data_IF_321968299296
#
_entry.id   IF_321968299296
#
_cell.length_a   1.000
_cell.length_b   1.000
_cell.length_c   1.000
_cell.angle_alpha   90.00
_cell.angle_beta   90.00
_cell.angle_gamma   90.00
#
_symmetry.space_group_name_H-M   'P 1'
#
loop_
_entity.id
_entity.type
_entity.pdbx_description
1 polymer ?
#
# COMPACT_ATOMS: atom_id res chain seq x y z
N UNK A 1 -25.63 53.74 -25.21
CA UNK A 1 -25.42 52.31 -25.11
C UNK A 1 -23.85 52.00 -24.48
N UNK A 2 -23.58 52.25 -23.25
CA UNK A 2 -21.53 52.23 -23.07
C UNK A 2 -21.99 51.42 -21.11
N UNK A 3 -22.79 50.36 -21.25
CA UNK A 3 -23.62 50.07 -19.51
C UNK A 3 -23.49 48.16 -19.63
N UNK A 4 -22.86 47.72 -20.74
CA UNK A 4 -23.03 46.10 -20.93
C UNK A 4 -22.04 45.06 -20.86
N UNK A 5 -20.42 45.99 -21.00
CA UNK A 5 -18.92 45.74 -20.91
C UNK A 5 -18.57 46.06 -19.29
N UNK A 6 -19.22 46.25 -18.50
CA UNK A 6 -18.09 46.55 -17.18
C UNK A 6 -18.94 44.90 -16.27
N UNK A 7 -19.65 44.09 -16.92
CA UNK A 7 -20.00 43.29 -15.60
C UNK A 7 -19.65 42.08 -16.17
N UNK A 8 -19.23 41.41 -17.04
CA UNK A 8 -18.37 40.54 -17.76
C UNK A 8 -16.89 40.11 -17.39
N UNK A 9 -16.51 41.46 -17.02
CA UNK A 9 -15.13 41.72 -16.88
C UNK A 9 -14.74 41.32 -15.32
N UNK A 10 -16.07 41.70 -14.66
CA UNK A 10 -15.73 41.53 -13.20
C UNK A 10 -15.97 40.12 -12.83
N UNK A 11 -16.51 39.51 -13.44
CA UNK A 11 -16.87 37.99 -13.15
C UNK A 11 -15.40 37.28 -13.91
N UNK A 12 -14.88 37.32 -15.04
CA UNK A 12 -13.66 37.11 -15.39
C UNK A 12 -12.60 36.70 -14.22
N UNK A 13 -12.14 37.70 -13.74
CA UNK A 13 -11.32 38.45 -12.97
C UNK A 13 -11.79 37.73 -11.50
N UNK A 14 -12.83 37.55 -10.97
CA UNK A 14 -13.33 36.42 -9.71
C UNK A 14 -13.14 35.20 -10.12
N UNK A 15 -13.53 34.52 -11.30
CA UNK A 15 -13.14 33.64 -11.69
C UNK A 15 -11.49 33.03 -12.00
N UNK A 16 -10.50 33.72 -12.20
CA UNK A 16 -8.89 33.61 -12.43
C UNK A 16 -8.87 33.61 -11.29
N UNK A 17 -9.08 34.17 -9.98
CA UNK A 17 -8.66 34.79 -8.56
C UNK A 17 -8.90 33.45 -7.74
N UNK A 18 -10.66 32.83 -7.96
CA UNK A 18 -10.97 31.24 -7.56
C UNK A 18 -10.04 29.93 -8.02
N UNK A 19 -9.83 30.20 -9.41
CA UNK A 19 -8.92 29.10 -9.77
C UNK A 19 -7.31 29.24 -9.09
N UNK A 20 -6.59 30.52 -9.09
CA UNK A 20 -5.64 30.81 -8.20
C UNK A 20 -5.45 30.53 -7.09
N UNK A 21 -6.47 30.51 -6.88
CA UNK A 21 -6.76 30.81 -4.81
C UNK A 21 -6.68 28.66 -4.86
N UNK A 22 -7.52 28.01 -5.64
CA UNK A 22 -8.06 26.78 -5.76
C UNK A 22 -6.21 26.19 -6.22
N UNK A 23 -5.40 26.59 -7.14
CA UNK A 23 -4.54 26.17 -7.38
C UNK A 23 -3.44 26.60 -6.65
N UNK A 24 -3.45 27.63 -5.64
CA UNK A 24 -2.51 27.73 -4.59
C UNK A 24 -2.78 26.78 -3.41
N UNK A 25 -3.76 26.29 -3.49
CA UNK A 25 -4.28 25.56 -1.65
C UNK A 25 -3.23 24.26 -2.63
N UNK A 26 -3.89 23.40 -3.96
CA UNK A 26 -3.00 22.36 -3.86
C UNK A 26 -2.36 22.75 -4.35
N UNK A 27 -1.34 23.72 -4.41
CA UNK A 27 0.31 23.45 -4.79
C UNK A 27 1.27 22.84 -2.95
N UNK A 28 0.43 23.92 -1.88
CA UNK A 28 0.99 23.51 -0.55
C UNK A 28 0.25 21.97 0.17
N UNK A 29 -0.59 21.36 -0.90
CA UNK A 29 -0.34 19.77 -1.00
C UNK A 29 0.46 19.22 -1.39
N UNK A 30 0.69 19.46 -2.37
CA UNK A 30 1.49 18.54 -3.56
C UNK A 30 3.27 18.36 -3.07
N UNK A 31 3.53 19.22 -1.71
CA UNK A 31 5.31 19.11 -1.70
C UNK A 31 5.50 18.51 -0.70
N UNK A 32 4.59 17.57 -0.43
CA UNK A 32 4.84 16.57 0.65
C UNK A 32 5.41 15.20 0.27
N UNK A 33 5.04 14.61 -0.82
CA UNK A 33 5.15 13.60 -0.90
C UNK A 33 6.71 13.31 -1.85
N UNK A 34 7.38 13.00 -0.83
CA UNK A 34 8.71 11.97 -1.37
C UNK A 34 8.66 10.76 -1.80
N UNK A 35 8.12 9.98 -2.73
CA UNK A 35 8.35 9.04 -3.50
C UNK A 35 9.44 8.03 -3.18
N UNK A 36 9.26 7.53 -1.94
CA UNK A 36 10.66 6.37 -1.69
C UNK A 36 10.39 4.88 -2.33
N UNK A 37 10.70 4.57 -3.96
CA UNK A 37 11.09 3.12 -4.09
C UNK A 37 11.23 2.13 -2.81
N UNK A 38 10.85 1.05 -2.75
CA UNK A 38 10.82 -0.39 -1.96
C UNK A 38 12.29 -0.70 -1.98
N UNK A 39 13.15 -1.08 -3.10
CA UNK A 39 14.63 -0.57 -3.68
C UNK A 39 15.18 0.21 -2.22
N UNK A 40 15.03 1.30 -2.55
CA UNK A 40 15.61 2.32 -1.25
C UNK A 40 15.58 1.62 0.33
N UNK A 41 14.27 1.44 -0.05
CA UNK A 41 13.77 0.61 1.84
C UNK A 41 14.37 -0.43 2.07
N UNK A 42 14.89 -1.77 1.39
CA UNK A 42 15.18 -2.48 1.73
C UNK A 42 17.20 -2.21 1.76
N UNK A 43 17.37 -1.16 1.18
CA UNK A 43 19.26 -0.58 1.19
C UNK A 43 19.20 0.20 2.88
N UNK A 44 18.42 0.55 2.86
CA UNK A 44 18.29 1.75 3.76
C UNK A 44 17.89 0.76 5.44
N UNK A 45 17.44 -0.63 5.47
CA UNK A 45 17.35 -0.99 6.48
C UNK A 45 18.66 -2.09 6.55
N UNK A 46 19.09 -2.06 5.30
CA UNK A 46 20.45 -3.08 5.39
C UNK A 46 21.95 -2.21 5.97
N UNK A 47 21.70 -1.16 5.86
CA UNK A 47 22.82 -0.17 5.96
C UNK A 47 22.86 -0.01 7.31
N UNK A 48 21.13 0.02 7.67
CA UNK A 48 21.44 0.21 9.58
C UNK A 48 22.07 -0.90 10.01
N UNK A 49 21.31 -2.26 9.86
CA UNK A 49 21.29 -3.41 10.67
C UNK A 49 23.64 -3.81 10.24
N UNK A 50 23.81 -3.30 9.42
CA UNK A 50 25.67 -3.52 9.20
C UNK A 50 26.09 -2.61 10.00
N UNK A 51 25.55 -1.57 11.07
CA UNK A 51 25.90 -0.97 11.90
C UNK A 51 26.54 -1.37 13.07
N UNK A 52 25.55 -2.11 13.32
CA UNK A 52 25.12 -2.59 15.25
C UNK A 52 25.87 -4.23 15.16
N UNK A 53 25.89 -4.91 14.18
CA UNK A 53 26.47 -6.14 13.97
C UNK A 53 27.73 -6.65 13.98
N UNK A 54 28.62 -6.91 14.90
CA UNK A 54 29.43 -8.10 15.41
C UNK A 54 29.00 -9.31 16.44
N UNK A 55 27.77 -9.78 16.07
CA UNK A 55 27.55 -11.07 16.49
C UNK A 55 26.81 -11.91 15.41
N UNK A 56 27.10 -13.36 15.51
CA UNK A 56 26.41 -14.01 15.01
C UNK A 56 26.41 -14.34 13.43
N UNK A 57 26.95 -14.67 12.81
CA UNK A 57 27.39 -15.93 11.97
C UNK A 57 26.35 -16.95 12.24
N UNK A 58 25.20 -17.21 12.56
CA UNK A 58 24.09 -18.64 12.58
C UNK A 58 22.65 -18.53 12.36
N UNK A 59 22.29 -18.14 11.06
CA UNK A 59 21.19 -17.79 10.91
C UNK A 59 20.72 -18.00 9.11
N UNK A 60 21.24 -19.04 8.87
CA UNK A 60 21.05 -19.68 7.44
C UNK A 60 20.40 -20.99 7.83
N UNK A 61 18.89 -21.29 7.84
CA UNK A 61 18.01 -22.41 7.90
C UNK A 61 17.21 -22.49 8.96
N UNK A 62 17.31 -21.18 10.06
CA UNK A 62 16.24 -21.18 11.27
C UNK A 62 14.52 -20.57 10.52
N UNK A 63 13.50 -20.90 10.59
CA UNK A 63 11.93 -19.81 10.04
C UNK A 63 12.32 -19.35 11.31
N UNK A 64 11.62 -18.17 10.52
CA UNK A 64 11.39 -16.89 11.74
C UNK A 64 10.18 -17.09 12.24
N UNK A 65 10.28 -17.18 13.66
CA UNK A 65 9.41 -17.33 14.93
C UNK A 65 7.48 -16.79 14.42
N UNK A 66 7.89 -15.69 13.55
CA UNK A 66 7.19 -14.90 13.34
C UNK A 66 6.27 -14.71 11.38
N UNK A 67 7.45 -15.81 10.86
CA UNK A 67 7.41 -16.41 9.10
C UNK A 67 6.97 -17.53 9.09
N UNK A 68 5.64 -18.12 8.68
CA UNK A 68 5.09 -19.35 8.32
C UNK A 68 5.13 -19.94 7.35
N UNK A 69 4.63 -21.14 6.70
CA UNK A 69 4.48 -21.45 5.23
C UNK A 69 5.20 -21.51 4.57
N UNK A 70 5.23 -21.68 3.03
CA UNK A 70 5.69 -21.90 1.75
C UNK A 70 6.39 -20.00 1.88
N UNK A 71 7.56 -19.83 2.47
CA UNK A 71 8.09 -18.79 2.71
C UNK A 71 9.30 -18.14 1.48
N UNK A 72 9.59 -19.60 0.44
CA UNK A 72 9.91 -19.66 -0.47
C UNK A 72 10.04 -18.41 -1.80
N UNK A 73 8.51 -18.49 -1.71
CA UNK A 73 8.14 -17.35 -2.59
C UNK A 73 8.54 -15.57 -2.16
N UNK A 74 8.29 -15.30 -1.12
CA UNK A 74 9.12 -14.06 -0.64
C UNK A 74 10.30 -13.65 -1.37
N UNK A 75 10.77 -12.41 -1.27
CA UNK A 75 11.70 -12.05 -1.35
C UNK A 75 12.77 -12.55 -0.21
N UNK A 76 14.12 -12.82 -0.66
CA UNK A 76 15.05 -13.66 0.23
C UNK A 76 15.61 -12.27 2.01
N UNK A 77 15.33 -11.38 1.91
CA UNK A 77 15.30 -10.55 2.73
C UNK A 77 13.71 -10.31 3.38
N UNK A 78 12.96 -11.14 3.25
CA UNK A 78 11.67 -10.87 3.99
C UNK A 78 11.83 -11.78 4.93
N UNK A 79 12.28 -12.94 5.49
CA UNK A 79 12.68 -13.49 6.74
C UNK A 79 12.69 -12.25 7.84
N UNK A 80 13.97 -11.87 7.62
CA UNK A 80 14.60 -11.41 8.41
C UNK A 80 14.18 -9.70 9.03
N UNK A 81 13.56 -9.21 7.96
CA UNK A 81 12.13 -7.68 8.09
C UNK A 81 11.41 -8.51 8.97
N UNK A 82 10.63 -8.91 8.73
CA UNK A 82 9.57 -10.33 9.29
C UNK A 82 10.19 -10.19 10.86
N UNK A 83 10.79 -10.95 11.23
CA UNK A 83 11.09 -11.28 12.39
C UNK A 83 11.67 -10.16 13.07
N UNK A 84 12.54 -9.02 12.70
CA UNK A 84 12.78 -7.48 13.23
C UNK A 84 11.73 -7.25 14.18
N UNK A 85 11.03 -6.83 12.49
CA UNK A 85 9.65 -5.54 13.71
C UNK A 85 8.71 -6.57 13.88
N UNK A 86 8.16 -7.80 13.67
CA UNK A 86 7.92 -8.69 15.18
C UNK A 86 8.53 -8.43 16.22
N UNK A 87 9.64 -8.86 16.51
CA UNK A 87 10.22 -8.82 17.64
C UNK A 87 10.31 -7.50 18.03
N UNK A 88 10.48 -6.33 17.64
CA UNK A 88 10.46 -5.37 18.29
C UNK A 88 8.81 -4.83 18.79
N UNK A 89 8.08 -5.09 17.82
CA UNK A 89 6.70 -5.30 18.32
C UNK A 89 6.25 -5.77 19.44
N UNK A 90 6.50 -7.29 19.83
CA UNK A 90 6.10 -8.15 20.29
C UNK A 90 6.94 -7.31 22.04
N UNK A 91 8.21 -7.06 21.62
CA UNK A 91 9.00 -6.06 22.96
C UNK A 91 8.32 -5.28 23.41
N UNK A 92 7.58 -4.65 22.97
CA UNK A 92 7.01 -2.85 23.22
C UNK A 92 5.72 -3.53 23.45
N UNK A 93 5.07 -4.32 23.01
CA UNK A 93 3.55 -4.28 23.26
C UNK A 93 2.56 -6.01 23.72
N UNK A 94 3.94 -6.66 23.38
CA UNK A 94 3.28 -8.00 23.66
C UNK A 94 2.12 -8.85 22.77
N UNK A 95 2.07 -8.04 21.60
CA UNK A 95 1.39 -8.26 20.43
C UNK A 95 1.96 -9.17 19.34
N UNK A 96 2.01 -10.39 18.89
CA UNK A 96 2.64 -11.17 18.14
C UNK A 96 2.10 -10.62 16.61
N UNK A 97 2.73 -10.47 15.66
CA UNK A 97 2.53 -10.19 13.88
C UNK A 97 3.23 -11.39 13.37
N UNK A 98 1.97 -11.53 12.94
CA UNK A 98 2.68 -13.09 11.99
C UNK A 98 2.32 -12.90 9.97
N UNK A 99 3.18 -13.74 9.60
CA UNK A 99 3.32 -13.35 8.06
C UNK A 99 2.96 -14.97 7.68
N UNK A 100 1.82 -15.44 7.29
CA UNK A 100 1.86 -17.12 7.01
C UNK A 100 1.65 -17.54 5.25
N UNK A 101 2.13 -17.63 5.25
CA UNK A 101 1.98 -17.88 3.44
C UNK A 101 1.72 -19.64 2.90
N UNK A 102 0.95 -19.27 2.21
CA UNK A 102 0.46 -20.83 1.42
C UNK A 102 0.25 -20.24 -0.15
N UNK A 103 1.30 -21.68 -1.01
CA UNK A 103 0.70 -22.10 -2.00
C UNK A 103 -0.66 -21.85 -2.83
N UNK A 104 -0.62 -23.37 -2.00
CA UNK A 104 -2.26 -24.06 -2.26
C UNK A 104 -2.83 -24.67 -0.90
N UNK A 105 -4.15 -23.86 -0.88
CA UNK A 105 -4.63 -24.48 0.94
C UNK A 105 -4.97 -25.35 0.56
N UNK A 106 -4.71 -26.65 1.41
CA UNK A 106 -4.68 -28.41 1.76
C UNK A 106 -6.74 -27.70 1.33
N UNK A 107 -6.38 -29.02 0.09
CA UNK A 107 -8.15 -28.88 -0.20
C UNK A 107 -8.28 -30.34 -1.10
N UNK A 108 -9.57 -30.43 -1.00
CA UNK A 108 -9.51 -32.05 -1.77
C UNK A 108 -9.52 -31.50 -2.85
N UNK A 109 -9.18 -32.01 -4.61
CA UNK A 109 -8.93 -31.50 -5.72
C UNK A 109 -9.76 -31.26 -6.25
N UNK A 110 -11.05 -31.29 -6.38
CA UNK A 110 -12.22 -31.37 -6.92
C UNK A 110 -12.99 -29.99 -6.97
N UNK A 111 -12.87 -28.89 -6.20
CA UNK A 111 -13.73 -27.80 -6.19
C UNK A 111 -13.14 -27.01 -6.88
N UNK A 112 -13.10 -26.40 -7.39
CA UNK A 112 -13.62 -25.59 -9.28
C UNK A 112 -14.44 -24.48 -8.41
N UNK A 113 -15.32 -24.26 -8.01
CA UNK A 113 -16.06 -23.26 -7.35
C UNK A 113 -15.25 -22.66 -6.39
N UNK A 114 -15.56 -20.86 -6.79
CA UNK A 114 -15.34 -19.89 -6.08
C UNK A 114 -15.52 -19.63 -4.60
N UNK A 115 -16.99 -20.06 -4.26
CA UNK A 115 -17.45 -20.33 -3.14
C UNK A 115 -16.80 -20.94 -2.21
N UNK A 116 -16.48 -22.08 -2.73
CA UNK A 116 -16.01 -23.39 -2.26
C UNK A 116 -14.67 -22.79 -1.59
N UNK A 117 -13.84 -22.60 -2.70
CA UNK A 117 -12.52 -21.70 -2.54
C UNK A 117 -12.55 -20.77 -1.49
N UNK A 118 -13.16 -19.76 -1.15
CA UNK A 118 -13.55 -18.53 -0.35
C UNK A 118 -13.70 -19.33 1.20
N UNK A 119 -14.57 -20.00 1.28
CA UNK A 119 -14.85 -21.17 2.37
C UNK A 119 -13.71 -21.84 2.87
N UNK A 120 -12.74 -22.73 2.37
CA UNK A 120 -11.64 -23.61 2.37
C UNK A 120 -10.98 -22.92 3.45
N UNK A 121 -10.55 -21.14 2.60
CA UNK A 121 -9.10 -20.20 3.23
C UNK A 121 -9.95 -19.86 4.71
N UNK A 122 -11.49 -19.26 4.56
CA UNK A 122 -11.97 -19.01 6.17
C UNK A 122 -11.65 -20.19 6.82
N UNK A 123 -11.97 -21.26 6.67
CA UNK A 123 -11.67 -22.82 7.98
C UNK A 123 -10.46 -22.52 7.92
N UNK A 124 -9.49 -22.82 7.01
CA UNK A 124 -7.82 -22.62 6.82
C UNK A 124 -7.41 -21.25 8.12
N UNK A 125 -7.61 -20.42 8.04
CA UNK A 125 -7.50 -19.26 8.55
C UNK A 125 -7.73 -19.71 9.92
N UNK A 126 -9.29 -19.65 10.47
CA UNK A 126 -9.95 -19.89 11.62
C UNK A 126 -8.23 -21.14 12.39
N UNK A 127 -8.57 -22.20 11.58
CA UNK A 127 -7.69 -23.04 12.06
C UNK A 127 -6.74 -22.94 12.87
N UNK A 128 -5.87 -22.60 11.81
CA UNK A 128 -4.41 -21.61 11.99
C UNK A 128 -4.91 -20.65 13.48
N UNK A 129 -5.77 -19.77 13.70
CA UNK A 129 -5.97 -18.36 14.69
C UNK A 129 -6.44 -18.86 15.46
N UNK A 130 -7.03 -20.13 15.99
CA UNK A 130 -7.54 -21.03 17.06
C UNK A 130 -6.09 -21.62 18.18
N UNK A 131 -4.91 -21.69 17.34
CA UNK A 131 -3.94 -22.04 18.00
C UNK A 131 -3.01 -21.30 18.51
N UNK A 132 -3.20 -19.85 18.38
CA UNK A 132 -2.31 -18.53 18.72
C UNK A 132 -2.68 -17.96 19.50
N UNK A 133 -1.69 -18.27 21.27
CA UNK A 133 -2.12 -17.77 22.22
C UNK A 133 -1.54 -16.33 22.26
N UNK A 134 -2.18 -15.73 23.09
CA UNK A 134 -2.48 -14.51 23.10
C UNK A 134 -2.56 -13.15 21.99
N UNK A 135 -2.43 -11.87 21.97
CA UNK A 135 -3.06 -10.97 21.01
C UNK A 135 -2.05 -11.24 20.14
N UNK A 136 -2.63 -10.82 19.08
CA UNK A 136 -1.76 -11.27 17.77
C UNK A 136 -2.68 -10.78 16.76
N UNK A 137 -1.91 -10.42 15.47
CA UNK A 137 -2.29 -9.82 14.06
C UNK A 137 -1.48 -11.16 13.52
N UNK A 138 -2.02 -11.45 12.31
CA UNK A 138 -2.01 -12.06 10.91
C UNK A 138 -2.12 -11.96 9.73
N UNK A 139 -1.18 -12.14 9.00
CA UNK A 139 -1.33 -12.19 7.78
C UNK A 139 -1.49 -13.23 6.69
N UNK A 140 -2.37 -13.63 6.09
CA UNK A 140 -2.26 -14.71 5.52
C UNK A 140 -2.39 -14.61 3.56
N UNK A 141 -1.53 -15.20 2.97
CA UNK A 141 -1.13 -15.10 1.61
C UNK A 141 -1.61 -16.00 1.52
N UNK A 142 -2.42 -16.52 0.18
CA UNK A 142 -2.79 -17.55 -0.67
C UNK A 142 -2.19 -17.56 -1.74
N UNK A 143 -1.31 -17.65 -2.07
CA UNK A 143 -0.26 -16.85 -3.42
C UNK A 143 -1.25 -17.45 -4.53
N UNK A 144 -1.52 -18.98 -4.79
CA UNK A 144 -2.31 -19.13 -6.13
C UNK A 144 -3.57 -18.91 -6.28
N UNK A 145 -3.97 -18.46 -5.04
CA UNK A 145 -5.92 -17.91 -4.89
C UNK A 145 -5.84 -16.15 -5.28
N UNK A 146 -4.36 -15.84 -5.91
CA UNK A 146 -4.29 -14.43 -5.61
C UNK A 146 -5.33 -13.38 -4.63
N UNK A 147 -4.77 -13.72 -3.12
CA UNK A 147 -5.91 -14.09 -2.05
C UNK A 147 -4.82 -13.41 -0.93
N UNK A 148 -5.17 -11.92 -0.22
CA UNK A 148 -4.57 -11.47 0.83
C UNK A 148 -5.86 -11.30 1.94
N UNK A 149 -5.12 -11.67 3.28
CA UNK A 149 -6.04 -11.60 4.38
C UNK A 149 -5.52 -10.98 5.45
N UNK A 150 -5.89 -10.45 6.55
CA UNK A 150 -5.68 -10.03 7.91
C UNK A 150 -7.03 -10.55 8.82
N UNK A 151 -6.67 -10.73 9.82
CA UNK A 151 -7.40 -11.45 10.85
C UNK A 151 -6.22 -11.31 12.23
N UNK A 152 -7.24 -10.75 13.05
CA UNK A 152 -6.58 -10.48 14.46
C UNK A 152 -7.56 -10.26 15.23
N UNK A 153 -7.31 -10.36 17.17
CA UNK A 153 -8.18 -10.32 18.01
C UNK A 153 -7.88 -9.19 18.87
N UNK A 154 -7.40 -7.99 18.53
CA UNK A 154 -6.95 -6.99 18.73
C UNK A 154 -8.29 -5.65 18.35
N UNK A 155 -8.98 -5.37 19.61
CA UNK A 155 -10.30 -4.31 19.16
C UNK A 155 -10.01 -3.27 18.28
N UNK A 156 -8.79 -2.63 17.94
CA UNK A 156 -8.42 -1.33 17.43
C UNK A 156 -8.45 -2.17 15.52
N UNK A 157 -8.29 -3.46 15.61
CA UNK A 157 -7.90 -3.95 13.92
C UNK A 157 -8.74 -5.09 14.25
N UNK A 158 -10.38 -4.52 14.01
CA UNK A 158 -11.89 -5.04 14.02
C UNK A 158 -11.47 -5.04 12.66
N UNK A 159 -12.70 -5.98 12.12
CA UNK A 159 -12.20 -6.66 10.61
C UNK A 159 -12.60 -5.17 9.76
N UNK A 160 -13.47 -4.19 9.93
CA UNK A 160 -13.51 -2.82 9.10
C UNK A 160 -12.44 -2.12 8.66
N UNK A 161 -11.08 -2.65 10.41
CA UNK A 161 -10.22 -1.58 10.05
C UNK A 161 -9.03 -2.39 9.02
N UNK A 162 -9.29 -3.63 9.61
CA UNK A 162 -8.16 -5.01 9.05
C UNK A 162 -8.73 -4.87 7.16
N UNK A 163 -10.33 -4.92 6.79
CA UNK A 163 -10.61 -4.49 5.22
C UNK A 163 -9.95 -3.05 5.21
N UNK A 164 -9.42 -1.69 5.78
CA UNK A 164 -9.59 -0.52 5.08
C UNK A 164 -7.75 -0.91 5.06
N UNK A 165 -6.88 -1.49 5.70
CA UNK A 165 -5.60 -1.87 5.60
C UNK A 165 -5.17 -2.44 4.58
N UNK A 166 -5.95 -3.50 4.12
CA UNK A 166 -6.16 -4.46 2.93
C UNK A 166 -6.07 -3.20 1.26
N UNK A 167 -7.37 -2.44 2.04
CA UNK A 167 -7.63 -1.85 0.27
C UNK A 167 -6.56 -0.67 0.24
N UNK A 168 -5.64 -0.20 1.22
CA UNK A 168 -5.00 0.76 0.95
C UNK A 168 -3.71 0.44 0.84
N UNK A 169 -2.98 -0.45 1.37
CA UNK A 169 -2.25 -0.72 1.40
C UNK A 169 -1.53 -2.22 0.92
N UNK A 170 -2.75 -3.37 0.96
CA UNK A 170 -1.82 -4.62 -0.38
C UNK A 170 -2.83 -4.48 -1.68
N UNK A 171 -4.39 -4.15 -1.67
CA UNK A 171 -4.58 -4.73 -3.17
C UNK A 171 -4.08 -3.21 -4.25
N UNK A 172 -3.73 -2.27 -3.94
CA UNK A 172 -3.14 -1.25 -5.09
C UNK A 172 -2.06 -2.27 -5.51
N UNK A 173 -1.52 -2.52 -5.06
CA UNK A 173 0.24 -3.08 -5.60
C UNK A 173 -0.42 -4.68 -6.08
N UNK A 174 -1.50 -5.28 -5.71
CA UNK A 174 -1.45 -6.71 -5.76
C UNK A 174 -1.49 -6.61 -7.90
N UNK A 175 -1.01 -7.54 -8.63
CA UNK A 175 -0.89 -8.24 -9.57
C UNK A 175 -2.35 -8.91 -10.49
N UNK A 176 -2.37 -7.84 -11.68
CA UNK A 176 -3.25 -8.85 -11.94
C UNK A 176 -2.97 -10.10 -12.62
N UNK A 177 -1.34 -10.08 -13.12
CA UNK A 177 -0.55 -11.00 -14.10
C UNK A 177 -0.88 -12.35 -13.41
N UNK A 178 -0.53 -13.31 -14.17
CA UNK A 178 -0.59 -14.96 -14.24
C UNK A 178 0.22 -15.22 -13.09
N UNK A 179 0.07 -16.50 -12.23
CA UNK A 179 0.86 -16.46 -11.19
C UNK A 179 1.98 -16.86 -11.30
N UNK A 180 3.41 -17.12 -10.48
CA UNK A 180 4.81 -17.46 -10.77
C UNK A 180 5.52 -16.74 -11.96
N UNK A 181 4.87 -15.35 -12.68
CA UNK A 181 5.53 -14.43 -13.49
C UNK A 181 6.53 -13.35 -12.43
N UNK A 182 7.04 -12.77 -13.39
CA UNK A 182 8.34 -11.76 -12.33
C UNK A 182 7.50 -10.93 -11.56
N UNK A 183 6.89 -10.35 -12.87
CA UNK A 183 5.89 -9.14 -12.61
C UNK A 183 4.64 -9.87 -11.04
N UNK A 184 4.07 -11.15 -11.48
CA UNK A 184 3.35 -11.45 -10.34
C UNK A 184 4.00 -11.62 -8.30
N UNK A 185 5.20 -12.02 -8.96
CA UNK A 185 6.04 -12.34 -7.90
C UNK A 185 6.54 -11.10 -6.73
N UNK A 186 7.11 -9.92 -8.05
CA UNK A 186 7.05 -8.24 -7.46
C UNK A 186 5.95 -7.93 -7.26
N UNK A 187 5.04 -7.64 -7.61
CA UNK A 187 3.76 -7.14 -6.91
C UNK A 187 2.86 -7.85 -5.84
N UNK A 188 3.36 -9.10 -5.63
CA UNK A 188 2.81 -9.91 -4.17
C UNK A 188 3.57 -9.87 -3.19
N UNK A 189 5.25 -9.34 -3.59
CA UNK A 189 6.08 -8.94 -2.64
C UNK A 189 5.81 -7.64 -2.07
N UNK A 190 5.55 -6.86 -2.90
CA UNK A 190 5.16 -5.24 -2.68
C UNK A 190 3.65 -5.00 -2.03
N UNK A 191 2.61 -5.86 -2.07
CA UNK A 191 1.69 -5.68 -1.17
C UNK A 191 1.97 -6.14 -0.47
N UNK A 192 2.19 -7.35 0.02
CA UNK A 192 2.82 -7.95 1.52
C UNK A 192 3.66 -6.98 2.34
N UNK A 193 4.57 -6.48 2.28
CA UNK A 193 5.36 -5.89 2.37
C UNK A 193 5.15 -4.97 2.69
N UNK A 194 4.38 -3.76 2.16
CA UNK A 194 3.36 -2.82 2.50
C UNK A 194 2.16 -2.70 3.65
N UNK A 195 1.52 -3.85 3.18
CA UNK A 195 0.69 -4.47 3.81
C UNK A 195 1.24 -4.81 5.77
N UNK A 196 2.32 -5.54 5.64
CA UNK A 196 3.20 -5.80 6.88
C UNK A 196 3.64 -4.54 7.96
N UNK A 197 3.91 -3.60 6.85
CA UNK A 197 4.92 -1.94 7.36
C UNK A 197 3.66 -1.00 8.07
N UNK A 198 2.86 -0.90 7.20
CA UNK A 198 1.12 -0.17 7.88
C UNK A 198 0.71 -1.10 8.81
N UNK A 199 0.52 -2.71 8.94
CA UNK A 199 -0.04 -3.21 10.13
C UNK A 199 1.01 -2.98 11.43
N UNK A 200 2.17 -2.72 11.55
CA UNK A 200 3.39 -2.55 12.42
C UNK A 200 3.43 -1.14 12.57
N UNK A 201 3.46 0.19 11.75
CA UNK A 201 2.80 0.97 12.27
C UNK A 201 1.81 1.45 12.92
N UNK A 202 0.68 0.86 12.17
CA UNK A 202 -0.98 1.30 13.36
C UNK A 202 -0.76 0.27 14.51
N UNK A 203 0.08 -0.33 14.64
CA UNK A 203 -0.04 -1.14 16.28
C UNK A 203 1.40 -0.34 16.88
N UNK A 204 1.75 0.15 16.16
CA UNK A 204 3.12 1.38 17.16
C UNK A 204 2.03 2.75 17.60
N UNK A 205 0.97 2.53 16.71
CA UNK A 205 0.86 4.79 17.11
C UNK A 205 -0.33 4.13 18.20
N UNK A 206 -1.24 2.74 17.75
CA UNK A 206 -1.85 2.41 19.40
C UNK A 206 -1.30 2.45 20.43
N UNK A 207 -0.35 2.01 20.75
CA UNK A 207 0.40 1.58 21.62
C UNK A 207 1.82 2.83 21.78
N UNK A 208 1.39 3.92 21.25
CA UNK A 208 2.15 5.11 21.55
C UNK A 208 3.35 5.22 21.63
N UNK A 209 4.19 4.37 20.86
CA UNK A 209 5.67 4.22 20.72
C UNK A 209 5.57 4.34 18.96
N UNK A 210 7.41 4.96 18.66
CA UNK A 210 8.37 4.88 17.47
C UNK A 210 8.61 3.86 16.60
N UNK A 211 8.20 3.49 16.00
CA UNK A 211 8.41 2.30 15.13
C UNK A 211 9.57 2.90 13.92
N UNK A 212 10.58 2.60 14.47
CA UNK A 212 11.87 2.74 13.50
C UNK A 212 12.32 1.92 12.08
N UNK A 213 10.94 2.39 11.55
CA UNK A 213 10.91 1.42 10.56
C UNK A 213 10.33 2.40 9.82
N UNK A 214 11.02 2.21 8.02
CA UNK A 214 10.18 2.75 6.70
C UNK A 214 8.56 3.01 6.90
N UNK A 215 8.26 3.99 6.88
CA UNK A 215 6.63 4.13 6.72
C UNK A 215 5.99 3.41 5.19
N UNK A 216 4.91 2.56 5.32
CA UNK A 216 4.17 2.55 4.17
C UNK A 216 3.80 3.43 3.46
N UNK A 217 3.86 2.58 1.59
CA UNK A 217 3.22 3.28 0.57
C UNK A 217 1.87 3.55 0.48
N UNK A 218 1.25 5.03 0.88
CA UNK A 218 -0.36 5.00 0.69
C UNK A 218 -0.61 4.70 -0.35
N UNK A 219 -1.69 4.65 -0.61
CA UNK A 219 -2.73 4.32 -2.15
C UNK A 219 -2.91 6.02 -2.49
N UNK A 220 -2.98 5.98 -3.63
CA UNK A 220 -2.95 7.83 -4.40
C UNK A 220 -4.63 8.20 -3.77
N UNK A 221 -4.52 8.86 -2.82
CA UNK A 221 -5.85 9.60 -2.86
C UNK A 221 -6.90 10.02 -4.04
N UNK A 222 -8.17 9.79 -3.94
CA UNK A 222 -9.13 9.79 -5.05
C UNK A 222 -9.35 11.34 -5.18
N UNK A 223 -8.76 12.36 -4.00
CA UNK A 223 -8.73 13.57 -4.79
C UNK A 223 -7.16 14.21 -5.49
N UNK A 224 -6.11 13.05 -5.24
CA UNK A 224 -5.26 13.77 -5.76
C UNK A 224 -5.67 13.06 -7.21
N UNK A 225 -5.66 11.73 -7.39
CA UNK A 225 -6.69 11.36 -8.93
C UNK A 225 -7.10 12.61 -9.86
N UNK A 226 -8.53 12.80 -8.87
CA UNK A 226 -9.19 14.57 -9.05
C UNK A 226 -8.42 16.18 -9.35
N UNK A 227 -7.79 16.12 -9.11
CA UNK A 227 -6.58 17.18 -9.34
C UNK A 227 -5.49 16.86 -10.40
N UNK A 228 -4.97 15.32 -10.31
CA UNK A 228 -4.59 14.94 -11.57
C UNK A 228 -5.42 15.08 -13.59
N UNK A 229 -6.48 14.53 -12.77
CA UNK A 229 -7.72 14.72 -14.12
C UNK A 229 -8.03 16.14 -14.53
N UNK A 230 -8.05 16.91 -13.60
CA UNK A 230 -8.49 18.35 -13.44
C UNK A 230 -7.39 18.98 -14.21
N UNK A 231 -5.59 18.69 -14.05
CA UNK A 231 -5.29 19.55 -14.62
C UNK A 231 -4.72 19.09 -16.11
N UNK A 232 -5.11 17.51 -16.37
CA UNK A 232 -5.21 17.25 -17.66
C UNK A 232 -6.05 17.74 -18.90
N UNK A 233 -7.32 17.85 -17.90
CA UNK A 233 -8.58 18.20 -19.08
C UNK A 233 -8.02 20.38 -19.01
N UNK A 234 -7.27 20.84 -18.08
CA UNK A 234 -6.85 21.92 -18.64
C UNK A 234 -5.76 21.91 -19.85
N UNK A 235 -4.63 21.36 -19.71
CA UNK A 235 -3.76 20.96 -21.16
C UNK A 235 -4.46 20.75 -21.92
N UNK A 236 -5.45 20.09 -22.08
CA UNK A 236 -6.56 19.28 -23.55
C UNK A 236 -6.67 20.58 -23.74
N UNK A 237 -8.06 21.90 -22.55
CA UNK A 237 -8.05 22.74 -23.06
C UNK A 237 -7.43 23.67 -23.50
N UNK A 238 -6.49 24.13 -22.93
CA UNK A 238 -5.12 24.68 -23.79
C UNK A 238 -4.97 24.66 -24.89
N UNK A 239 -4.41 23.32 -25.16
CA UNK A 239 -3.83 22.73 -26.40
C UNK A 239 -5.09 22.70 -27.60
N UNK A 240 -5.85 22.42 -27.51
CA UNK A 240 -6.81 23.05 -27.94
C UNK A 240 -7.14 24.66 -28.67
N UNK A 241 -7.28 25.36 -27.31
CA UNK A 241 -7.55 26.65 -27.36
C UNK A 241 -6.09 27.57 -28.74
N UNK A 242 -5.12 26.65 -28.30
CA UNK A 242 -3.78 27.17 -29.01
C UNK A 242 -3.88 26.73 -29.90
N UNK A 243 -4.47 25.59 -30.81
CA UNK A 243 -4.23 25.11 -32.34
C UNK A 243 -5.10 25.80 -33.19
N UNK A 244 -6.62 25.90 -32.12
CA UNK A 244 -7.50 26.60 -33.42
C UNK A 244 -7.20 28.73 -33.13
N UNK A 245 -6.71 28.68 -31.99
CA UNK A 245 -6.13 30.58 -31.91
C UNK A 245 -5.32 30.58 -32.91
N UNK A 246 -4.01 29.74 -33.01
CA UNK A 246 -3.21 29.64 -33.92
C UNK A 246 -3.76 29.65 -35.69
N UNK A 247 -4.36 28.85 -35.61
CA UNK A 247 -5.25 28.84 -36.86
C UNK A 247 -5.94 29.89 -37.52
N UNK A 248 -6.91 30.89 -36.62
CA UNK A 248 -7.95 32.08 -36.34
C UNK A 248 -6.54 33.38 -37.05
N UNK A 249 -5.12 33.08 -35.99
CA UNK A 249 -4.59 34.10 -36.36
C UNK A 249 -3.53 34.01 -37.86
N UNK A 250 -3.74 32.92 -38.57
CA UNK A 250 -3.38 32.66 -40.17
C UNK A 250 -4.62 33.42 -40.87
N UNK A 251 -5.91 33.08 -40.89
CA UNK A 251 -6.91 33.47 -41.54
C UNK A 251 -7.12 35.06 -42.08
N UNK A 252 -6.02 35.79 -41.29
CA UNK A 252 -6.01 37.59 -41.09
C UNK A 252 -4.58 38.15 -42.05
N UNK A 253 -3.80 36.80 -42.12
CA UNK A 253 -2.77 37.45 -43.11
C UNK A 253 -2.64 37.43 -44.49
#
# INVERSE_FOLDING_TARGET
MKQEVSCSLNKAYILIYIIHLAILQTFMFANGSKQSSIANIESTLLDKSSKDSKTNEKLAQGASAYLQGDIDILSQNAPTIVQELSSIIYEKTGVKVFLHVVKNTPQNDTQTDINAKFQNRRSYETHITEQIQGNYAIIFLFYNDHAITLKSNLPFLNDTHAAELLEDYAYPYLPADSVGTLRYNDGVNEGVSNLYLALTHKIAKHYNFELNAPKPMEKQSDATKVVIYAMLLILIGLFILVRFGLLAFKKKG
#
